data_IF_373843045351
#
_entry.id   IF_373843045351
#
_cell.length_a   1.000
_cell.length_b   1.000
_cell.length_c   1.000
_cell.angle_alpha   90.00
_cell.angle_beta   90.00
_cell.angle_gamma   90.00
#
_symmetry.space_group_name_H-M   'P 1'
#
loop_
_entity.id
_entity.type
_entity.pdbx_description
1 polymer ?
#
# COMPACT_ATOMS: atom_id res chain seq x y z
N UNK A 1 24.44 -4.06 -11.08
CA UNK A 1 23.12 -4.68 -10.56
C UNK A 1 23.28 -4.44 -9.37
N UNK A 2 22.14 -3.31 -8.96
CA UNK A 2 21.89 -2.49 -8.26
C UNK A 2 21.53 -3.84 -6.59
N UNK A 3 22.31 -3.72 -5.47
CA UNK A 3 21.46 -5.06 -4.32
C UNK A 3 20.20 -4.04 -4.02
N UNK A 4 19.76 -5.26 -3.68
CA UNK A 4 18.46 -4.72 -2.74
C UNK A 4 18.00 -4.74 -1.67
N UNK A 5 18.17 -3.81 -0.88
CA UNK A 5 18.40 -4.01 0.78
C UNK A 5 16.92 -4.77 0.78
N UNK A 6 16.92 -6.05 1.14
CA UNK A 6 15.89 -6.97 1.56
C UNK A 6 15.84 -6.83 3.29
N UNK A 7 14.56 -6.11 4.07
CA UNK A 7 14.42 -5.81 5.11
C UNK A 7 13.81 -7.14 5.42
N UNK A 8 14.42 -8.33 6.23
CA UNK A 8 13.98 -9.58 7.11
C UNK A 8 13.01 -8.96 8.59
N UNK A 9 13.79 -7.96 9.43
CA UNK A 9 12.75 -7.18 10.21
C UNK A 9 13.11 -6.08 10.99
N UNK A 10 12.10 -5.42 11.44
CA UNK A 10 12.21 -4.12 11.76
C UNK A 10 12.36 -4.17 13.37
N UNK A 11 13.29 -4.33 14.31
CA UNK A 11 13.70 -3.94 15.92
C UNK A 11 12.71 -2.83 16.08
N UNK A 12 12.77 -1.92 16.15
CA UNK A 12 12.22 -0.83 16.25
C UNK A 12 10.95 0.06 15.54
N UNK A 13 10.11 -0.23 16.14
CA UNK A 13 8.33 -0.14 15.00
C UNK A 13 7.34 1.02 16.11
N UNK A 14 6.44 1.64 15.40
CA UNK A 14 5.23 1.75 16.18
C UNK A 14 4.24 0.74 16.10
N UNK A 15 4.55 0.22 17.71
CA UNK A 15 3.20 -1.30 17.34
C UNK A 15 2.12 -0.30 17.01
N UNK A 16 1.43 0.36 17.94
CA UNK A 16 0.04 1.00 17.92
C UNK A 16 -0.19 1.21 16.37
N UNK A 17 0.44 2.23 15.34
CA UNK A 17 0.26 2.09 13.98
C UNK A 17 0.75 0.78 13.26
N UNK A 18 1.45 -0.08 13.47
CA UNK A 18 1.36 -1.32 12.98
C UNK A 18 -0.08 -2.32 12.93
N UNK A 19 -0.54 -1.91 14.08
CA UNK A 19 -1.79 -2.82 14.62
C UNK A 19 -2.66 -2.39 13.26
N UNK A 20 -3.05 -1.12 14.18
CA UNK A 20 -3.95 -0.16 12.96
C UNK A 20 -3.82 -0.34 11.22
N UNK A 21 -2.96 -0.09 11.34
CA UNK A 21 -2.55 -0.08 9.88
C UNK A 21 -2.32 -1.67 8.74
N UNK A 22 -2.64 -2.90 9.57
CA UNK A 22 -2.97 -3.69 9.14
C UNK A 22 -4.60 -4.01 8.82
N UNK A 23 -5.04 -3.74 9.81
CA UNK A 23 -6.80 -3.56 10.49
C UNK A 23 -6.87 -2.43 8.66
N UNK A 24 -6.17 -1.21 8.48
CA UNK A 24 -6.73 -0.30 7.55
C UNK A 24 -6.59 -0.74 6.18
N UNK A 25 -5.59 -1.48 6.36
CA UNK A 25 -5.14 -2.02 4.87
C UNK A 25 -5.63 -3.21 4.45
N UNK A 26 -6.13 -4.36 4.85
CA UNK A 26 -7.26 -4.95 5.03
C UNK A 26 -8.56 -4.57 4.51
N UNK A 27 -9.03 -3.41 5.01
CA UNK A 27 -10.54 -2.80 4.40
C UNK A 27 -10.25 -2.18 3.10
N UNK A 28 -9.20 -1.22 3.08
CA UNK A 28 -8.85 -0.81 1.67
C UNK A 28 -8.42 -1.67 0.96
N UNK A 29 -8.08 -2.84 0.83
CA UNK A 29 -7.97 -4.05 -0.37
C UNK A 29 -9.25 -4.71 -0.42
N UNK A 30 -9.98 -4.51 0.66
CA UNK A 30 -11.21 -5.12 0.24
C UNK A 30 -12.57 -3.99 -0.35
N UNK A 31 -12.40 -2.78 -0.33
CA UNK A 31 -13.07 -1.67 -0.67
C UNK A 31 -12.50 -1.02 -1.62
N UNK A 32 -11.52 -1.04 -2.10
CA UNK A 32 -10.62 -0.20 -2.65
C UNK A 32 -10.30 -1.02 -4.44
N UNK A 33 -10.77 -1.19 -5.57
CA UNK A 33 -10.07 -1.63 -6.24
C UNK A 33 -8.51 -1.62 -6.73
N UNK A 34 -8.04 -0.37 -6.85
CA UNK A 34 -6.80 0.37 -6.69
C UNK A 34 -5.78 -0.23 -5.76
N UNK A 35 -6.20 -0.69 -4.22
CA UNK A 35 -5.41 -1.13 -3.31
C UNK A 35 -5.59 -2.49 -3.54
N UNK A 36 -6.66 -3.34 -3.92
CA UNK A 36 -6.58 -4.39 -4.15
C UNK A 36 -5.80 -4.94 -5.54
N UNK A 37 -5.57 -4.56 -6.27
CA UNK A 37 -4.38 -4.51 -7.72
C UNK A 37 -2.86 -4.29 -7.32
N UNK A 38 -2.64 -3.12 -6.08
CA UNK A 38 -1.66 -3.02 -5.45
C UNK A 38 -1.33 -4.79 -4.46
N UNK A 39 -2.23 -4.77 -3.67
CA UNK A 39 -1.98 -5.50 -2.99
C UNK A 39 -1.73 -7.09 -3.70
N UNK A 40 -2.58 -7.32 -4.77
CA UNK A 40 -2.27 -8.75 -5.64
C UNK A 40 -1.06 -8.65 -6.15
N UNK A 41 -0.62 -7.40 -6.84
CA UNK A 41 0.62 -6.97 -7.51
C UNK A 41 1.76 -7.92 -6.77
N UNK A 42 1.98 -7.14 -5.64
CA UNK A 42 2.71 -7.64 -4.72
C UNK A 42 3.05 -8.84 -4.01
N UNK A 43 1.38 -9.73 -3.66
CA UNK A 43 1.34 -11.21 -3.03
C UNK A 43 1.94 -11.57 -4.00
N UNK A 44 2.08 -11.32 -5.56
CA UNK A 44 2.23 -12.49 -6.85
C UNK A 44 3.74 -12.14 -7.12
N UNK A 45 4.13 -11.29 -6.40
CA UNK A 45 6.03 -11.07 -6.50
C UNK A 45 6.27 -11.89 -5.50
N UNK A 46 5.71 -12.72 -4.46
CA UNK A 46 6.22 -13.39 -3.33
C UNK A 46 6.12 -12.68 -1.81
N UNK A 47 5.75 -11.35 -1.87
CA UNK A 47 5.51 -10.76 -0.78
C UNK A 47 4.15 -11.04 0.51
N UNK A 48 5.14 -12.60 1.32
CA UNK A 48 3.57 -12.61 2.09
C UNK A 48 2.52 -11.67 3.17
N UNK A 49 3.45 -11.81 4.43
CA UNK A 49 2.38 -10.58 5.39
C UNK A 49 3.52 -9.20 5.12
N UNK A 50 4.40 -9.10 4.23
CA UNK A 50 5.20 -8.11 3.77
C UNK A 50 4.10 -7.40 2.88
N UNK A 51 3.33 -7.60 2.20
CA UNK A 51 1.90 -7.00 0.85
C UNK A 51 1.45 -6.35 1.92
N UNK A 52 0.78 -6.81 2.63
CA UNK A 52 -0.07 -5.56 3.34
C UNK A 52 0.49 -4.59 3.97
N UNK A 53 1.41 -4.97 4.59
CA UNK A 53 3.08 -3.53 5.23
C UNK A 53 2.96 -3.01 4.27
N UNK A 54 3.20 -3.06 2.94
CA UNK A 54 3.61 -2.33 1.42
C UNK A 54 2.23 -1.34 1.03
N UNK A 55 1.27 -2.16 1.70
CA UNK A 55 0.15 -1.48 0.83
C UNK A 55 -0.24 -0.66 1.99
N UNK A 56 -0.06 -0.33 3.18
CA UNK A 56 -0.27 0.39 4.53
C UNK A 56 0.56 1.50 4.31
N UNK A 57 2.08 1.27 4.26
CA UNK A 57 2.61 2.69 3.55
C UNK A 57 2.61 3.11 2.80
N UNK A 58 2.18 3.23 1.56
CA UNK A 58 1.96 3.48 0.43
C UNK A 58 0.65 4.26 0.93
N UNK A 59 -0.27 4.11 1.55
CA UNK A 59 -1.87 4.60 1.69
C UNK A 59 -1.28 5.87 3.05
N UNK A 60 -0.52 5.86 3.47
CA UNK A 60 0.41 7.17 4.73
C UNK A 60 1.04 7.56 3.38
N UNK A 61 1.85 7.54 2.63
CA UNK A 61 2.47 7.98 2.02
C UNK A 61 1.65 9.33 1.39
N UNK A 62 1.06 8.58 0.49
CA UNK A 62 -0.13 9.23 -0.59
C UNK A 62 -1.14 11.10 0.53
N UNK A 63 -1.65 10.42 1.37
CA UNK A 63 -2.12 11.60 1.90
C UNK A 63 -1.32 13.19 2.63
N UNK A 64 0.00 12.01 2.79
CA UNK A 64 0.89 13.17 3.32
C UNK A 64 1.08 13.95 1.97
N UNK A 65 1.00 13.56 1.10
CA UNK A 65 1.62 14.26 -0.29
C UNK A 65 0.24 15.03 -0.64
N UNK A 66 -0.09 14.52 -0.93
CA UNK A 66 -1.43 15.62 -1.11
C UNK A 66 -2.00 16.86 -0.19
N UNK A 67 -1.50 16.65 1.00
CA UNK A 67 -1.40 17.70 2.23
C UNK A 67 -0.22 18.87 2.12
N UNK A 68 0.71 17.86 1.60
CA UNK A 68 1.93 19.15 1.60
C UNK A 68 1.83 19.24 0.00
N UNK A 69 1.32 18.93 -0.84
CA UNK A 69 1.38 19.57 -2.29
C UNK A 69 0.08 20.18 -2.18
N UNK A 70 -0.92 20.46 -1.59
CA UNK A 70 -2.49 21.09 -1.92
C UNK A 70 -2.72 20.92 -3.02
N UNK A 71 -2.93 19.26 -3.32
CA UNK A 71 -3.45 18.13 -5.01
C UNK A 71 -4.35 17.32 -4.25
N UNK A 72 -5.45 17.67 -4.89
CA UNK A 72 -6.54 17.30 -4.62
C UNK A 72 -5.96 15.26 -5.07
N UNK A 73 -6.43 14.32 -4.17
CA UNK A 73 -6.51 12.48 -4.07
C UNK A 73 -6.95 12.38 -5.48
N UNK A 74 -5.88 11.97 -6.26
CA UNK A 74 -5.93 10.94 -7.67
C UNK A 74 -5.52 9.42 -7.45
N UNK A 75 -6.52 8.40 -7.50
CA UNK A 75 -5.98 7.13 -7.34
C UNK A 75 -5.53 6.46 -7.97
N UNK A 76 -5.50 7.14 -9.64
CA UNK A 76 -4.34 6.59 -10.36
C UNK A 76 -3.06 6.94 -10.20
N UNK A 77 -2.72 8.47 -9.87
CA UNK A 77 -1.71 8.86 -9.67
C UNK A 77 -0.53 7.95 -7.93
N UNK A 78 -1.94 7.79 -7.34
CA UNK A 78 -1.67 7.60 -6.14
C UNK A 78 -1.09 5.94 -5.96
N UNK A 79 -2.13 5.41 -7.08
CA UNK A 79 -1.11 3.54 -7.08
C UNK A 79 -0.47 3.38 -8.28
N UNK A 80 -0.54 3.90 -9.49
CA UNK A 80 -0.17 3.75 -10.46
C UNK A 80 -0.60 2.88 -11.41
N UNK A 81 -1.22 2.02 -10.97
CA UNK A 81 -2.12 0.85 -11.63
C UNK A 81 -3.36 1.16 -11.92
N UNK A 82 -3.94 1.00 -12.97
CA UNK A 82 -5.51 1.05 -13.57
C UNK A 82 -6.26 -0.41 -13.11
N UNK A 83 -7.30 -0.06 -12.12
CA UNK A 83 -7.70 -1.75 -11.75
C UNK A 83 -8.32 -2.00 -13.49
N UNK A 84 -8.25 -3.20 -13.54
CA UNK A 84 -9.27 -4.01 -14.84
C UNK A 84 -10.54 -3.45 -14.77
N UNK A 85 -11.16 -2.91 -15.90
CA UNK A 85 -12.54 -2.57 -16.04
C UNK A 85 -13.40 -3.44 -15.10
N UNK A 86 -14.02 -3.27 -13.99
CA UNK A 86 -14.60 -4.03 -13.62
C UNK A 86 -15.84 -3.97 -13.99
N UNK A 87 -16.64 -4.99 -14.74
CA UNK A 87 -17.67 -5.61 -15.55
C UNK A 87 -18.41 -5.68 -14.24
N UNK A 88 -19.73 -4.79 -14.04
CA UNK A 88 -20.57 -4.96 -12.97
C UNK A 88 -21.34 -6.01 -13.11
#
# INVERSE_FOLDING_TARGET
MSAVVVVAHRRVKNNRLATVGYSWAFMAMTNSPHAKVHYRRRKDSGDRHAALRHLFNKMLGQPFHCLHSEELYNPIRAFGDTPPATST
#
